data_IF_470509089644
#
_entry.id   IF_470509089644
#
_cell.length_a   1.000
_cell.length_b   1.000
_cell.length_c   1.000
_cell.angle_alpha   90.00
_cell.angle_beta   90.00
_cell.angle_gamma   90.00
#
_symmetry.space_group_name_H-M   'P 1'
#
loop_
_entity.id
_entity.type
_entity.pdbx_description
1 polymer ?
#
# COMPACT_ATOMS: atom_id res chain seq x y z
N UNK A 1 -17.46 59.83 -45.37
CA UNK A 1 -18.73 60.39 -44.88
C UNK A 1 -19.49 59.21 -45.14
N UNK A 2 -20.57 59.52 -44.12
CA UNK A 2 -21.85 58.41 -43.49
C UNK A 2 -21.53 57.36 -42.49
N UNK A 3 -21.43 57.55 -41.33
CA UNK A 3 -22.18 56.53 -40.54
C UNK A 3 -23.67 56.67 -40.46
N UNK A 4 -23.93 55.96 -39.82
CA UNK A 4 -25.60 55.88 -39.08
C UNK A 4 -26.45 54.56 -39.98
N UNK A 5 -26.96 53.82 -39.19
CA UNK A 5 -28.07 53.41 -38.15
C UNK A 5 -28.27 51.95 -37.74
N UNK A 6 -28.29 51.66 -36.26
CA UNK A 6 -28.45 50.58 -35.69
C UNK A 6 -30.19 50.16 -35.72
N UNK A 7 -30.50 48.82 -36.25
CA UNK A 7 -31.46 48.10 -35.12
C UNK A 7 -32.12 46.66 -35.60
N UNK A 8 -31.93 46.08 -35.29
CA UNK A 8 -32.91 44.75 -33.73
C UNK A 8 -32.58 43.78 -33.95
N UNK A 9 -32.04 43.10 -33.36
CA UNK A 9 -32.74 42.56 -32.29
C UNK A 9 -33.82 41.28 -32.12
N UNK A 10 -33.49 39.69 -32.37
CA UNK A 10 -33.96 38.51 -32.04
C UNK A 10 -33.37 37.40 -31.23
N UNK A 11 -33.50 37.46 -29.87
CA UNK A 11 -33.05 36.97 -28.86
C UNK A 11 -33.39 35.45 -28.99
N UNK A 12 -32.37 34.59 -28.75
CA UNK A 12 -32.42 33.12 -28.33
C UNK A 12 -31.50 33.04 -27.69
N UNK A 13 -32.01 32.96 -26.34
CA UNK A 13 -30.75 32.53 -25.12
C UNK A 13 -30.59 31.46 -25.10
N UNK A 14 -29.73 30.54 -25.60
CA UNK A 14 -29.17 29.41 -24.66
C UNK A 14 -27.73 29.89 -24.32
N UNK A 15 -28.22 30.43 -22.90
CA UNK A 15 -27.24 30.14 -21.81
C UNK A 15 -26.99 28.94 -21.21
N UNK A 16 -26.61 28.12 -21.80
CA UNK A 16 -26.00 27.16 -20.96
C UNK A 16 -24.66 27.61 -20.33
N UNK A 17 -24.85 27.49 -18.72
CA UNK A 17 -24.24 27.91 -18.10
C UNK A 17 -23.15 26.69 -17.88
N UNK A 18 -22.06 26.32 -18.87
CA UNK A 18 -21.13 25.70 -18.35
C UNK A 18 -20.14 26.02 -17.43
N UNK A 19 -20.47 25.70 -16.01
CA UNK A 19 -20.00 25.95 -14.68
C UNK A 19 -18.76 24.97 -15.75
N UNK A 20 -17.60 25.88 -15.85
CA UNK A 20 -16.32 24.40 -15.64
C UNK A 20 -16.17 24.46 -14.05
N UNK A 21 -16.72 23.09 -13.30
CA UNK A 21 -16.71 22.80 -12.48
C UNK A 21 -15.22 22.18 -12.05
N UNK A 22 -14.75 23.77 -11.26
CA UNK A 22 -14.09 24.26 -10.57
C UNK A 22 -14.21 22.27 -9.21
N UNK A 23 -13.74 21.64 -9.38
CA UNK A 23 -14.08 20.33 -8.53
C UNK A 23 -12.73 19.52 -8.75
N UNK A 24 -11.58 20.02 -7.52
CA UNK A 24 -10.51 19.25 -7.41
C UNK A 24 -9.84 18.99 -8.08
N UNK A 25 -8.32 19.68 -8.36
CA UNK A 25 -6.97 18.83 -8.29
C UNK A 25 -7.00 17.49 -7.88
N UNK A 26 -7.16 16.26 -9.14
CA UNK A 26 -6.15 14.88 -8.16
C UNK A 26 -5.34 14.99 -8.57
N UNK A 27 -4.50 15.90 -8.20
CA UNK A 27 -2.92 16.11 -7.86
C UNK A 27 -2.53 16.31 -6.13
N UNK A 28 -3.38 16.71 -5.62
CA UNK A 28 -3.03 16.99 -4.04
C UNK A 28 -3.03 15.62 -3.42
N UNK A 29 -3.31 14.32 -3.94
CA UNK A 29 -3.52 13.07 -2.86
C UNK A 29 -2.10 12.57 -3.29
N UNK A 30 -0.67 13.59 -3.45
CA UNK A 30 0.77 12.40 -2.93
C UNK A 30 -0.02 12.35 -1.71
N UNK A 31 0.17 10.60 -1.34
CA UNK A 31 0.50 9.99 -0.22
C UNK A 31 1.76 10.27 0.62
N UNK A 32 1.61 11.05 1.59
CA UNK A 32 2.73 11.47 2.19
C UNK A 32 3.66 9.75 2.63
N UNK A 33 5.06 9.72 1.29
CA UNK A 33 5.47 8.96 1.41
C UNK A 33 6.37 9.18 2.76
N UNK A 34 6.59 8.77 3.43
CA UNK A 34 7.32 8.40 4.99
C UNK A 34 8.45 7.12 4.09
N UNK A 35 9.75 7.24 3.81
CA UNK A 35 10.69 6.66 3.16
C UNK A 35 10.86 5.96 4.21
N UNK A 36 10.71 6.04 5.57
CA UNK A 36 11.61 4.95 6.43
C UNK A 36 10.76 5.15 8.02
N UNK A 37 9.50 3.95 8.05
CA UNK A 37 9.08 4.36 9.21
C UNK A 37 9.79 3.08 10.04
N UNK A 38 9.74 3.84 11.20
CA UNK A 38 10.50 2.85 12.40
C UNK A 38 9.75 1.95 13.14
N UNK A 39 9.80 0.96 13.63
CA UNK A 39 8.59 0.03 13.85
C UNK A 39 9.95 -0.88 15.06
N UNK A 40 8.61 -0.60 16.42
CA UNK A 40 9.78 -1.42 17.50
C UNK A 40 10.13 -2.68 17.36
N UNK A 41 11.44 -3.39 17.38
CA UNK A 41 11.75 -4.41 16.88
C UNK A 41 11.38 -5.71 17.63
N UNK A 42 10.45 -5.37 18.58
CA UNK A 42 9.25 -6.50 19.09
C UNK A 42 8.70 -7.13 17.90
N UNK A 43 8.00 -6.47 16.76
CA UNK A 43 7.20 -6.44 16.02
C UNK A 43 8.09 -7.24 14.88
N UNK A 44 9.28 -7.04 14.46
CA UNK A 44 10.04 -8.20 13.91
C UNK A 44 10.41 -9.78 14.23
N UNK A 45 9.94 -9.66 15.97
CA UNK A 45 10.09 -10.86 16.60
C UNK A 45 8.55 -11.88 16.34
N UNK A 46 8.94 -13.01 16.95
CA UNK A 46 7.76 -13.68 16.70
C UNK A 46 6.95 -13.42 18.21
N UNK A 47 5.87 -13.00 18.39
CA UNK A 47 4.38 -12.68 19.54
C UNK A 47 3.69 -13.30 19.06
N UNK A 48 2.69 -13.22 20.18
CA UNK A 48 1.32 -14.12 20.24
C UNK A 48 0.55 -13.63 19.33
N UNK A 49 0.49 -12.80 19.01
CA UNK A 49 -0.58 -11.94 17.51
C UNK A 49 -0.11 -12.44 16.03
N UNK A 50 1.63 -12.49 15.57
CA UNK A 50 2.25 -13.01 14.56
C UNK A 50 1.97 -14.81 14.90
N UNK A 51 2.34 -15.45 15.93
CA UNK A 51 1.78 -17.03 16.00
C UNK A 51 0.38 -17.00 15.66
N UNK A 52 -0.25 -16.58 15.72
CA UNK A 52 -2.09 -16.57 15.53
C UNK A 52 -2.61 -16.65 14.03
N UNK A 53 -1.79 -16.45 13.34
CA UNK A 53 -1.63 -15.86 11.76
C UNK A 53 -1.18 -17.39 11.36
N UNK A 54 -1.76 -18.10 10.48
CA UNK A 54 -1.51 -19.30 9.40
C UNK A 54 -0.74 -18.63 8.39
N UNK A 55 0.22 -19.71 8.25
CA UNK A 55 0.97 -19.01 6.97
C UNK A 55 0.37 -20.62 5.95
N UNK A 56 0.00 -20.66 4.64
CA UNK A 56 0.01 -21.48 3.17
C UNK A 56 -0.48 -21.08 2.62
N UNK A 57 -1.44 -21.74 1.37
CA UNK A 57 -1.84 -21.60 0.28
C UNK A 57 -3.15 -21.00 0.37
N UNK A 58 -3.77 -19.96 -0.86
CA UNK A 58 -4.85 -19.57 -0.78
C UNK A 58 -6.00 -20.77 -1.19
N UNK A 59 -5.74 -21.63 -1.40
CA UNK A 59 -6.41 -23.33 -1.66
C UNK A 59 -7.01 -23.45 0.07
N UNK A 60 -6.10 -23.59 0.92
CA UNK A 60 -5.98 -24.16 1.91
C UNK A 60 -6.90 -23.17 2.89
N UNK A 61 -6.85 -21.67 2.65
CA UNK A 61 -7.45 -20.84 3.37
C UNK A 61 -9.25 -21.07 2.81
N UNK A 62 -9.60 -20.85 0.93
CA UNK A 62 -10.82 -21.34 0.87
C UNK A 62 -11.45 -22.49 0.90
N UNK A 63 -10.65 -23.53 1.41
CA UNK A 63 -11.42 -24.94 1.88
C UNK A 63 -11.71 -24.97 3.32
N UNK A 64 -11.06 -24.15 4.22
CA UNK A 64 -11.25 -23.57 5.29
C UNK A 64 -12.62 -22.95 5.90
N UNK A 65 -12.78 -22.36 4.65
CA UNK A 65 -13.84 -20.94 4.78
C UNK A 65 -13.28 -19.81 5.18
N UNK A 66 -12.42 -19.78 4.83
CA UNK A 66 -11.89 -18.29 4.93
C UNK A 66 -12.29 -16.80 3.73
N UNK A 67 -12.40 -15.82 4.08
CA UNK A 67 -12.83 -15.28 2.64
C UNK A 67 -11.52 -14.30 2.80
N UNK A 68 -11.50 -13.82 1.41
CA UNK A 68 -10.39 -13.16 1.03
C UNK A 68 -10.82 -11.85 1.69
N UNK A 69 -9.67 -11.17 2.53
CA UNK A 69 -9.97 -9.65 2.41
C UNK A 69 -9.19 -8.97 2.02
N UNK A 70 -8.08 -8.80 2.01
CA UNK A 70 -7.49 -7.72 0.78
C UNK A 70 -5.93 -8.60 0.61
N UNK A 71 -4.89 -8.03 -0.33
CA UNK A 71 -3.80 -8.11 -0.52
C UNK A 71 -3.05 -7.11 -0.11
N UNK A 72 -1.93 -7.51 1.29
CA UNK A 72 -1.07 -6.56 1.42
C UNK A 72 0.33 -6.61 1.72
N UNK A 73 0.71 -5.27 1.81
CA UNK A 73 2.25 -5.85 0.52
C UNK A 73 3.37 -4.75 2.40
N UNK A 74 4.37 -5.49 2.78
CA UNK A 74 5.51 -5.17 3.52
C UNK A 74 6.83 -4.92 2.51
N UNK A 75 7.63 -3.81 2.72
CA UNK A 75 9.07 -3.60 2.40
C UNK A 75 9.48 -2.97 3.84
N UNK A 76 10.70 -4.52 3.97
CA UNK A 76 11.58 -4.17 4.89
C UNK A 76 13.21 -4.06 4.74
N UNK A 77 13.57 -3.83 5.70
CA UNK A 77 15.33 -3.28 6.09
C UNK A 77 15.73 -5.01 6.77
N UNK A 78 14.89 -5.53 6.92
CA UNK A 78 15.14 -7.44 8.15
C UNK A 78 14.76 -8.15 6.65
N UNK A 79 15.16 -9.45 7.69
CA UNK A 79 15.13 -10.89 6.43
C UNK A 79 13.86 -11.46 6.33
N UNK A 80 13.40 -11.88 5.45
CA UNK A 80 12.46 -12.41 5.31
C UNK A 80 11.54 -13.30 6.68
N UNK A 81 12.33 -13.71 7.28
CA UNK A 81 11.59 -14.56 8.51
C UNK A 81 11.20 -12.90 9.67
N UNK A 82 12.08 -12.27 9.66
CA UNK A 82 11.68 -10.91 10.30
C UNK A 82 10.69 -10.02 9.78
N UNK A 83 10.53 -10.11 8.58
CA UNK A 83 9.78 -9.19 8.16
C UNK A 83 8.03 -9.80 7.98
N UNK A 84 8.07 -11.26 7.89
CA UNK A 84 7.14 -12.24 8.45
C UNK A 84 6.12 -11.76 9.18
N UNK A 85 7.04 -11.68 10.45
CA UNK A 85 6.49 -11.61 11.74
C UNK A 85 5.88 -10.01 12.20
N UNK A 86 6.17 -9.32 11.26
CA UNK A 86 5.55 -7.89 11.51
C UNK A 86 4.60 -8.13 10.37
N UNK A 87 4.76 -8.60 9.20
CA UNK A 87 3.69 -8.90 8.33
C UNK A 87 2.30 -9.71 8.77
N UNK A 88 2.87 -10.88 9.69
CA UNK A 88 1.57 -11.80 10.19
C UNK A 88 1.29 -10.64 11.44
N UNK A 89 1.91 -9.68 12.34
CA UNK A 89 1.28 -9.31 13.50
C UNK A 89 0.26 -8.15 13.07
N UNK A 90 0.55 -7.47 11.68
CA UNK A 90 -0.09 -6.55 11.32
C UNK A 90 -1.14 -6.92 10.44
N UNK A 91 -1.34 -8.61 10.44
CA UNK A 91 -2.57 -9.24 9.53
C UNK A 91 -3.04 -9.71 10.80
N UNK A 92 -2.70 -10.14 12.06
CA UNK A 92 -3.70 -10.32 12.81
C UNK A 92 -4.50 -8.97 13.46
N UNK A 93 -3.11 -7.83 13.58
CA UNK A 93 -4.32 -6.62 13.97
C UNK A 93 -5.51 -6.10 12.98
N UNK A 94 -5.37 -6.84 11.37
CA UNK A 94 -6.31 -6.28 10.77
C UNK A 94 -7.36 -7.23 10.25
N UNK A 95 -7.36 -8.48 12.04
CA UNK A 95 -8.74 -9.48 11.98
C UNK A 95 -8.04 -10.65 10.65
N UNK A 96 -7.17 -10.75 9.76
CA UNK A 96 -6.50 -11.79 9.39
C UNK A 96 -6.15 -13.03 10.26
N UNK A 97 -7.04 -14.45 10.08
CA UNK A 97 -6.33 -15.16 10.71
C UNK A 97 -5.23 -16.45 9.96
N UNK A 98 -5.91 -16.40 8.35
CA UNK A 98 -4.73 -17.00 7.64
C UNK A 98 -3.89 -15.61 6.33
N UNK A 99 -3.02 -16.04 6.18
CA UNK A 99 -2.11 -15.66 4.58
C UNK A 99 -2.00 -16.37 3.81
N UNK A 100 -1.99 -15.93 2.68
CA UNK A 100 -0.96 -16.78 1.43
C UNK A 100 -0.20 -15.68 1.10
N UNK A 101 1.31 -16.02 1.15
CA UNK A 101 2.31 -15.18 0.80
C UNK A 101 2.08 -15.61 -1.08
N UNK A 102 2.24 -14.34 -1.81
CA UNK A 102 1.64 -14.19 -3.47
C UNK A 102 2.49 -13.86 -4.11
N UNK A 103 3.83 -12.95 -3.65
CA UNK A 103 5.04 -12.65 -4.22
C UNK A 103 6.13 -12.19 -2.86
N UNK A 104 7.09 -12.87 -2.88
CA UNK A 104 8.42 -12.46 -1.62
C UNK A 104 9.62 -12.09 -3.12
N UNK A 105 10.45 -11.26 -2.58
CA UNK A 105 11.59 -10.54 -3.12
C UNK A 105 12.49 -10.47 -2.17
N UNK A 106 13.69 -10.60 -1.68
CA UNK A 106 15.16 -10.48 -0.87
C UNK A 106 16.10 -9.99 -2.11
N UNK A 107 16.77 -8.67 -1.54
CA UNK A 107 17.64 -8.36 -1.83
C UNK A 107 18.84 -8.39 -0.94
N UNK A 108 20.26 -9.12 -0.94
CA UNK A 108 21.34 -8.88 -0.25
C UNK A 108 22.29 -7.91 -0.61
N UNK A 109 22.39 -6.62 0.79
CA UNK A 109 23.09 -5.52 -0.18
C UNK A 109 24.73 -5.86 -0.36
N UNK A 110 24.72 -6.83 -0.19
CA UNK A 110 26.24 -7.21 -0.79
C UNK A 110 26.38 -7.40 -2.99
N UNK A 111 25.19 -7.37 -2.78
CA UNK A 111 24.59 -7.72 -4.34
C UNK A 111 24.50 -6.17 -5.11
N UNK A 112 24.54 -5.31 -4.39
CA UNK A 112 24.47 -3.24 -5.02
C UNK A 112 23.10 -3.48 -5.77
N UNK A 113 22.33 -4.19 -6.32
CA UNK A 113 21.16 -3.81 -6.82
C UNK A 113 19.90 -3.62 -6.10
N UNK A 114 20.24 -2.74 -4.99
CA UNK A 114 19.07 -2.17 -4.23
C UNK A 114 18.28 -0.93 -5.19
N UNK A 115 17.78 -1.35 -6.25
CA UNK A 115 16.64 0.43 -7.02
C UNK A 115 15.69 0.04 -6.45
N UNK A 116 15.08 0.66 -5.57
CA UNK A 116 13.86 0.65 -4.65
C UNK A 116 13.32 2.01 -5.43
N UNK A 117 13.37 1.14 -6.62
CA UNK A 117 11.73 1.83 -7.75
C UNK A 117 10.90 1.80 -7.10
N UNK A 118 9.89 2.99 -6.94
CA UNK A 118 8.12 3.99 -6.46
C UNK A 118 8.27 4.26 -5.10
N UNK A 119 6.76 5.12 -4.94
CA UNK A 119 6.27 5.43 -4.27
C UNK A 119 5.94 4.48 -2.40
N UNK A 120 7.11 3.67 -2.32
CA UNK A 120 6.46 3.10 -1.46
C UNK A 120 7.10 3.20 0.24
N UNK A 121 6.09 3.25 1.36
CA UNK A 121 6.77 2.98 2.69
C UNK A 121 7.70 1.42 2.71
N UNK A 122 8.80 1.87 3.23
CA UNK A 122 9.69 1.17 4.29
C UNK A 122 9.56 0.64 5.58
N UNK A 123 9.46 -0.14 6.03
CA UNK A 123 9.37 -0.33 7.31
C UNK A 123 10.89 -1.00 8.22
N UNK A 124 11.24 0.30 8.72
CA UNK A 124 12.73 0.25 9.17
C UNK A 124 12.44 -0.47 10.67
N UNK A 125 13.50 -1.92 11.38
CA UNK A 125 13.49 -2.39 12.09
C UNK A 125 14.05 -1.17 13.19
N UNK A 126 13.46 -1.03 14.20
CA UNK A 126 14.41 -0.08 15.17
C UNK A 126 15.74 -0.22 15.60
N UNK A 127 16.45 0.70 15.57
CA UNK A 127 18.16 0.16 15.53
C UNK A 127 18.99 0.13 14.67
N UNK A 128 18.49 -0.22 13.32
CA UNK A 128 18.35 -0.56 12.17
C UNK A 128 18.36 0.80 10.94
N UNK A 129 19.56 0.66 10.02
CA UNK A 129 19.87 2.13 9.07
C UNK A 129 18.71 1.41 7.57
N UNK A 130 18.40 2.48 7.06
CA UNK A 130 17.63 2.03 5.80
C UNK A 130 18.92 1.96 4.90
N UNK A 131 19.75 2.28 4.97
CA UNK A 131 21.20 2.67 3.88
C UNK A 131 22.18 1.69 5.01
N UNK A 132 22.50 0.63 4.25
CA UNK A 132 23.50 -0.18 5.06
C UNK A 132 23.14 -1.61 5.48
N UNK A 133 21.56 -1.56 5.66
CA UNK A 133 20.90 -2.92 5.97
C UNK A 133 21.28 -4.32 5.02
N UNK A 134 21.56 -5.17 5.72
CA UNK A 134 22.14 -6.19 4.86
C UNK A 134 21.09 -7.14 4.17
N UNK A 135 19.76 -6.63 4.48
CA UNK A 135 18.77 -7.00 3.79
C UNK A 135 17.57 -6.11 3.14
N UNK A 136 17.09 -6.17 2.22
CA UNK A 136 15.63 -5.92 1.55
C UNK A 136 14.80 -6.44 0.90
N UNK A 137 13.77 -6.69 1.98
CA UNK A 137 12.56 -7.82 1.61
C UNK A 137 11.45 -7.37 1.34
N UNK A 138 10.71 -7.38 0.27
CA UNK A 138 9.74 -7.38 -0.23
C UNK A 138 8.77 -8.58 0.34
N UNK A 139 7.62 -8.52 1.09
CA UNK A 139 6.55 -9.93 1.21
C UNK A 139 5.42 -9.28 0.62
N UNK A 140 4.50 -9.56 -0.41
CA UNK A 140 2.85 -9.62 -0.74
C UNK A 140 2.11 -10.52 -0.52
N UNK A 141 1.28 -10.48 0.45
CA UNK A 141 0.48 -11.65 0.87
C UNK A 141 -0.69 -11.20 0.92
N UNK A 142 -1.96 -12.34 0.47
CA UNK A 142 -3.30 -12.37 0.55
C UNK A 142 -3.98 -12.53 2.01
N UNK A 143 -4.61 -11.77 2.59
CA UNK A 143 -5.04 -11.77 3.92
C UNK A 143 -6.36 -12.59 4.04
N UNK A 144 -6.77 -13.21 4.81
CA UNK A 144 -7.85 -13.88 4.66
C UNK A 144 -8.73 -14.01 6.84
N UNK A 145 -9.80 -13.52 6.43
CA UNK A 145 -10.50 -13.56 7.56
C UNK A 145 -11.56 -15.22 7.70
N UNK A 146 -11.38 -15.94 8.54
CA UNK A 146 -11.92 -17.28 9.08
C UNK A 146 -12.86 -17.06 9.91
N UNK A 147 -13.29 -15.64 10.47
CA UNK A 147 -14.49 -15.74 10.81
C UNK A 147 -15.98 -16.29 9.87
N UNK A 148 -16.21 -17.79 10.83
CA UNK A 148 -17.14 -18.37 10.91
C UNK A 148 -18.22 -17.85 12.44
#
# INVERSE_FOLDING_TARGET
>A
MKNLVFTTMAVVLLSGCIHPTSSRQLEEQRSYIDKTVSIPNVLFMETPQSKSVLVGSDVFAQTAGCQFMQRYKVRTTATFTESLNLLKYRSAMMGAKRISIFKHEEVDASESRIFIHDDDVVYIQAGTSLQGAPFHTTITANLYDCAG
#
